data_IF_630147174562
#
_entry.id   IF_630147174562
#
_cell.length_a   1.000
_cell.length_b   1.000
_cell.length_c   1.000
_cell.angle_alpha   90.00
_cell.angle_beta   90.00
_cell.angle_gamma   90.00
#
_symmetry.space_group_name_H-M   'P 1'
#
loop_
_entity.id
_entity.type
_entity.pdbx_description
1 polymer ?
#
# COMPACT_ATOMS: atom_id res chain seq x y z
N UNK A 1 -16.45 1.85 11.03
CA UNK A 1 -15.97 0.49 11.95
C UNK A 1 -14.73 0.81 11.76
N UNK A 2 -13.95 0.44 12.77
CA UNK A 2 -12.18 -0.18 12.23
C UNK A 2 -12.08 -1.09 11.55
N UNK A 3 -11.68 -1.51 10.43
CA UNK A 3 -11.14 -2.69 9.97
C UNK A 3 -10.33 -3.17 10.97
N UNK A 4 -10.57 -4.42 12.07
CA UNK A 4 -9.82 -5.33 12.74
C UNK A 4 -9.06 -6.09 12.29
N UNK A 5 -9.07 -6.73 11.11
CA UNK A 5 -8.16 -7.69 10.50
C UNK A 5 -7.37 -7.71 9.56
N UNK A 6 -6.14 -8.48 9.18
CA UNK A 6 -4.94 -8.16 8.32
C UNK A 6 -5.46 -8.05 7.09
N UNK A 7 -6.81 -8.90 6.70
CA UNK A 7 -6.83 -8.72 5.54
C UNK A 7 -8.03 -7.46 4.84
N UNK A 8 -8.78 -7.24 6.35
CA UNK A 8 -9.20 -5.45 6.18
C UNK A 8 -8.51 -4.14 5.79
N UNK A 9 -7.08 -4.68 6.49
CA UNK A 9 -6.26 -3.15 6.47
C UNK A 9 -5.65 -3.56 4.99
N UNK A 10 -4.92 -4.84 4.37
CA UNK A 10 -4.69 -5.04 2.79
C UNK A 10 -5.22 -4.57 2.13
N UNK A 11 -6.60 -4.87 2.29
CA UNK A 11 -7.98 -4.30 1.10
C UNK A 11 -7.65 -2.69 1.26
N UNK A 12 -7.63 -1.84 2.51
CA UNK A 12 -7.21 -0.59 2.28
C UNK A 12 -6.51 0.06 1.87
N UNK A 13 -5.02 -0.86 2.38
CA UNK A 13 -3.58 0.12 1.42
C UNK A 13 -3.82 -0.33 -0.08
N UNK A 14 -4.68 -1.44 -0.75
CA UNK A 14 -4.77 -1.61 -1.68
C UNK A 14 -5.38 -0.68 -2.82
N UNK A 15 -6.79 -0.64 -2.28
CA UNK A 15 -7.72 0.49 -2.35
C UNK A 15 -6.79 1.94 -2.91
N UNK A 16 -6.34 1.89 -2.09
CA UNK A 16 -5.37 3.69 -1.73
C UNK A 16 -4.25 3.44 -2.99
N UNK A 17 -3.49 2.50 -2.73
CA UNK A 17 -2.24 2.14 -4.12
C UNK A 17 -2.77 2.18 -5.31
N UNK A 18 -4.05 1.65 -5.83
CA UNK A 18 -4.66 1.56 -7.05
C UNK A 18 -5.08 2.85 -7.27
N UNK A 19 -5.76 3.95 -5.97
CA UNK A 19 -5.99 5.27 -6.46
C UNK A 19 -4.80 6.13 -6.66
N UNK A 20 -3.43 6.00 -6.16
CA UNK A 20 -2.14 6.48 -6.77
C UNK A 20 -2.20 6.24 -8.16
N UNK A 21 -1.77 4.47 -8.09
CA UNK A 21 -1.67 4.79 -9.61
C UNK A 21 -2.31 4.74 -10.70
N UNK A 22 -4.07 5.29 -10.26
CA UNK A 22 -4.54 6.02 -11.47
C UNK A 22 -4.75 7.25 -11.78
N UNK A 23 -4.37 8.13 -10.49
CA UNK A 23 -3.66 9.47 -10.78
C UNK A 23 -2.71 9.53 -11.29
N UNK A 24 -1.82 8.86 -11.04
CA UNK A 24 -0.44 9.23 -12.04
C UNK A 24 0.35 7.99 -12.82
N UNK A 25 -1.13 7.50 -13.60
CA UNK A 25 -0.27 6.55 -14.50
C UNK A 25 1.41 6.67 -15.06
N UNK A 26 1.61 7.21 -15.77
CA UNK A 26 2.82 7.81 -15.97
C UNK A 26 4.13 7.32 -14.80
N UNK A 27 3.98 7.62 -13.89
CA UNK A 27 4.80 6.87 -12.80
C UNK A 27 4.74 5.79 -12.52
N UNK A 28 3.53 4.75 -12.68
CA UNK A 28 3.38 3.40 -12.20
C UNK A 28 2.79 2.53 -13.83
N UNK A 29 3.05 3.04 -14.90
CA UNK A 29 2.71 1.89 -15.63
C UNK A 29 3.69 1.43 -16.24
N UNK A 30 4.51 1.14 -15.64
CA UNK A 30 6.15 0.40 -16.02
C UNK A 30 6.56 -0.31 -14.98
N UNK A 31 7.03 -1.41 -15.20
CA UNK A 31 7.50 -2.59 -14.28
C UNK A 31 9.33 -1.97 -13.98
N UNK A 32 9.56 -1.18 -14.43
CA UNK A 32 11.13 -0.80 -14.30
C UNK A 32 11.59 0.02 -12.77
N UNK A 33 12.82 -0.53 -12.25
CA UNK A 33 13.52 -0.31 -11.21
C UNK A 33 13.01 0.91 -10.48
N UNK A 34 12.98 2.29 -10.92
CA UNK A 34 12.44 3.35 -11.07
C UNK A 34 10.62 3.14 -10.62
N UNK A 35 9.98 2.46 -11.19
CA UNK A 35 8.74 2.27 -10.52
C UNK A 35 8.52 1.51 -9.07
N UNK A 36 9.23 0.30 -9.06
CA UNK A 36 9.40 -0.33 -7.97
C UNK A 36 10.14 0.65 -6.60
N UNK A 37 11.16 1.47 -6.85
CA UNK A 37 11.36 2.14 -6.01
C UNK A 37 10.82 3.34 -5.52
N UNK A 38 9.89 3.43 -6.63
CA UNK A 38 8.34 4.56 -6.18
C UNK A 38 7.42 3.91 -5.14
N UNK A 39 6.83 2.67 -5.75
CA UNK A 39 6.02 1.82 -4.80
C UNK A 39 6.55 1.82 -3.66
N UNK A 40 8.02 1.54 -3.11
CA UNK A 40 8.15 1.19 -1.60
C UNK A 40 8.15 2.38 -1.57
N UNK A 41 8.25 4.01 -1.78
CA UNK A 41 8.93 4.89 -0.94
C UNK A 41 7.15 5.76 -1.46
N UNK A 42 5.64 5.05 -1.99
CA UNK A 42 4.63 5.51 -1.94
C UNK A 42 4.18 4.39 -0.54
N UNK A 43 4.56 3.46 -0.36
CA UNK A 43 4.23 2.35 0.30
C UNK A 43 4.74 3.05 2.19
N UNK A 44 6.23 3.44 2.51
CA UNK A 44 6.67 3.80 3.22
C UNK A 44 5.81 5.76 3.72
N UNK A 45 5.31 6.22 2.53
CA UNK A 45 4.36 6.83 2.91
C UNK A 45 2.97 7.10 3.81
N UNK A 46 2.51 5.82 3.18
CA UNK A 46 1.61 5.30 4.19
C UNK A 46 1.68 4.85 5.20
N UNK A 47 2.69 4.31 6.09
CA UNK A 47 3.54 3.85 6.77
C UNK A 47 3.33 5.10 7.93
N UNK A 48 4.47 6.35 7.59
CA UNK A 48 4.80 7.17 8.35
C UNK A 48 3.59 8.10 8.42
N UNK A 49 2.67 8.16 7.70
CA UNK A 49 1.31 8.91 8.13
C UNK A 49 0.15 8.26 8.76
N UNK A 50 0.39 7.24 9.36
CA UNK A 50 -0.88 6.52 10.28
C UNK A 50 -1.13 7.50 11.32
N UNK A 51 -1.97 6.97 11.85
CA UNK A 51 -2.86 7.66 12.74
C UNK A 51 -2.64 7.05 14.15
N UNK A 52 -3.19 7.22 15.32
CA UNK A 52 -2.51 6.78 16.50
C UNK A 52 -3.05 5.26 16.28
N UNK A 53 -4.69 5.27 16.29
CA UNK A 53 -5.83 4.45 16.01
C UNK A 53 -5.18 3.21 15.25
N UNK A 54 -4.99 3.73 14.17
CA UNK A 54 -3.93 3.01 13.30
C UNK A 54 -2.68 1.88 13.35
N UNK A 55 -1.90 2.83 14.15
CA UNK A 55 -0.48 2.28 14.95
C UNK A 55 -0.56 1.43 15.86
N UNK A 56 -1.48 1.38 16.79
CA UNK A 56 -1.99 0.46 17.55
C UNK A 56 -3.03 -0.30 17.11
N UNK A 57 -3.73 -0.72 15.99
CA UNK A 57 -4.75 -1.35 15.37
C UNK A 57 -3.25 -2.49 14.73
N UNK A 58 -2.09 -1.74 13.94
CA UNK A 58 -1.14 -2.79 13.22
C UNK A 58 -0.29 -3.27 14.28
N UNK A 59 -0.20 -2.62 15.32
CA UNK A 59 0.89 -3.84 16.35
C UNK A 59 0.04 -4.64 16.35
N UNK A 60 -1.09 -4.81 17.33
CA UNK A 60 -2.06 -6.01 17.39
C UNK A 60 -2.08 -6.71 16.67
N UNK A 61 -2.37 -6.74 15.50
CA UNK A 61 -2.71 -7.44 13.96
C UNK A 61 -1.20 -8.34 13.67
N UNK A 62 0.26 -7.36 14.22
CA UNK A 62 1.72 -7.90 13.65
C UNK A 62 1.78 -7.45 12.48
N UNK A 63 1.38 -5.81 11.86
CA UNK A 63 1.44 -5.88 10.29
C UNK A 63 2.43 -4.59 10.44
N UNK A 64 3.82 -5.33 9.89
CA UNK A 64 4.87 -4.26 9.43
C UNK A 64 4.71 -3.27 8.43
N UNK A 65 5.73 -2.76 8.32
CA UNK A 65 6.27 -1.56 7.03
C UNK A 65 6.46 -2.80 5.69
N UNK A 66 7.20 -3.87 6.14
CA UNK A 66 7.41 -4.85 4.60
C UNK A 66 5.84 -5.52 4.42
N UNK A 67 4.66 -5.48 5.20
CA UNK A 67 3.49 -5.58 4.62
C UNK A 67 2.89 -4.88 3.62
N UNK A 68 3.20 -3.87 4.30
CA UNK A 68 2.43 -2.15 3.23
C UNK A 68 3.13 -2.30 2.22
N UNK A 69 4.89 -2.45 2.26
CA UNK A 69 4.84 -2.74 0.68
C UNK A 69 4.57 -3.66 -0.12
N UNK A 70 4.35 -4.83 0.80
CA UNK A 70 3.69 -5.86 -0.45
C UNK A 70 2.39 -6.11 -0.65
N UNK A 71 1.69 -5.27 -0.40
CA UNK A 71 0.45 -5.06 -0.25
C UNK A 71 0.35 -3.68 -1.75
N UNK A 72 0.93 -2.60 -1.48
CA UNK A 72 1.06 -1.83 -2.57
C UNK A 72 1.47 -2.52 -3.50
N UNK A 73 2.81 -3.53 -3.50
CA UNK A 73 3.08 -4.15 -4.96
C UNK A 73 2.33 -5.17 -5.22
N UNK A 74 1.48 -5.76 -4.57
CA UNK A 74 0.42 -6.72 -5.39
C UNK A 74 -0.28 -5.83 -5.89
N UNK A 75 -0.97 -4.99 -5.44
CA UNK A 75 -2.09 -3.46 -6.18
C UNK A 75 -1.41 -3.23 -7.24
N UNK A 76 0.36 -2.66 -7.54
CA UNK A 76 0.47 -2.63 -8.28
C UNK A 76 0.81 -3.29 -9.71
N UNK A 77 0.59 -5.07 -9.16
CA UNK A 77 0.95 -6.22 -10.06
C UNK A 77 -0.60 -6.48 -10.85
N UNK A 78 -2.06 -5.70 -9.84
CA UNK A 78 -3.27 -5.28 -10.52
C UNK A 78 -3.24 -4.75 -11.37
N UNK A 79 -2.89 -3.48 -11.31
CA UNK A 79 -2.86 -2.18 -11.75
C UNK A 79 -2.35 -2.21 -13.02
N UNK A 80 -1.29 -2.93 -13.33
CA UNK A 80 -0.67 -3.45 -14.90
C UNK A 80 -0.92 -4.60 -15.54
N UNK A 81 -2.31 -5.31 -14.89
CA UNK A 81 -3.11 -6.33 -15.73
C UNK A 81 -4.40 -5.94 -15.95
N UNK A 82 -4.41 -4.54 -15.90
CA UNK A 82 -6.13 -4.69 -16.34
C UNK A 82 -5.88 -3.19 -16.86
#
# INVERSE_FOLDING_TARGET
MARQTVQAVKSEIQELAIGNYRSYPEEYSSTEISTLSSIQSLAKGYWDCREYKEVVRDEKLGIHLEDYQLWTREAHAFFIKN
#
